data_IF_711003096683
#
_entry.id   IF_711003096683
#
_cell.length_a   1.000
_cell.length_b   1.000
_cell.length_c   1.000
_cell.angle_alpha   90.00
_cell.angle_beta   90.00
_cell.angle_gamma   90.00
#
_symmetry.space_group_name_H-M   'P 1'
#
loop_
_entity.id
_entity.type
_entity.pdbx_description
1 polymer ?
#
# COMPACT_ATOMS: atom_id res chain seq x y z
N UNK A 1 -15.77 11.25 9.60
CA UNK A 1 -15.91 10.07 10.95
C UNK A 1 -17.53 10.17 11.42
N UNK A 2 -17.83 11.02 12.07
CA UNK A 2 -19.06 11.05 12.29
C UNK A 2 -19.98 11.08 11.42
N UNK A 3 -20.20 12.09 10.86
CA UNK A 3 -21.27 11.78 9.25
C UNK A 3 -21.28 10.48 8.75
N UNK A 4 -20.39 9.75 8.61
CA UNK A 4 -20.22 8.60 8.03
C UNK A 4 -20.99 7.28 9.23
N UNK A 5 -20.42 7.17 10.53
CA UNK A 5 -21.20 6.51 11.28
C UNK A 5 -22.24 6.73 11.37
N UNK A 6 -22.99 8.01 11.54
CA UNK A 6 -24.36 8.60 11.55
C UNK A 6 -25.59 7.52 10.22
N UNK A 7 -24.69 7.90 8.95
CA UNK A 7 -24.96 7.71 7.93
C UNK A 7 -25.23 5.81 7.57
N UNK A 8 -24.55 5.14 8.05
CA UNK A 8 -24.55 3.81 8.79
C UNK A 8 -25.40 3.42 9.93
N UNK A 9 -25.83 4.38 10.64
CA UNK A 9 -26.25 3.88 11.93
C UNK A 9 -27.90 3.74 11.20
N UNK A 10 -28.12 4.62 10.39
CA UNK A 10 -29.33 5.22 9.63
C UNK A 10 -29.72 4.54 8.90
N UNK A 11 -29.08 3.63 7.88
CA UNK A 11 -29.23 2.94 6.32
C UNK A 11 -28.68 1.24 6.58
N UNK A 12 -28.09 1.06 7.41
CA UNK A 12 -27.66 -0.32 7.45
C UNK A 12 -28.93 -1.26 7.90
N UNK A 13 -28.96 -2.15 6.60
CA UNK A 13 -30.10 -3.11 6.84
C UNK A 13 -29.54 -4.48 7.19
N UNK A 14 -28.65 -4.48 7.23
CA UNK A 14 -28.23 -6.28 7.55
C UNK A 14 -26.89 -6.26 8.51
N UNK A 15 -26.65 -7.09 9.60
CA UNK A 15 -25.12 -7.28 9.85
C UNK A 15 -24.27 -8.78 9.49
N UNK A 16 -24.58 -9.01 8.44
CA UNK A 16 -24.31 -10.45 7.55
C UNK A 16 -22.47 -9.84 7.35
N UNK A 17 -21.59 -10.94 7.45
CA UNK A 17 -20.64 -11.23 7.00
C UNK A 17 -20.83 -10.95 5.66
N UNK A 18 -19.29 -9.92 5.23
CA UNK A 18 -19.10 -9.36 3.77
C UNK A 18 -18.65 -10.50 2.86
N UNK A 19 -18.25 -11.03 1.76
CA UNK A 19 -17.75 -11.71 1.19
C UNK A 19 -16.23 -11.08 1.32
N UNK A 20 -15.36 -12.57 0.91
CA UNK A 20 -13.55 -12.37 1.60
C UNK A 20 -13.27 -11.25 1.43
N UNK A 21 -13.14 -10.57 -0.40
CA UNK A 21 -12.93 -9.32 -0.75
C UNK A 21 -13.79 -8.29 -0.95
N UNK A 22 -14.30 -8.39 0.81
CA UNK A 22 -15.63 -7.42 1.00
C UNK A 22 -16.69 -6.86 -0.25
N UNK A 23 -16.85 -5.70 0.12
CA UNK A 23 -17.99 -5.13 -0.97
C UNK A 23 -17.58 -4.68 -2.06
N UNK A 24 -18.12 -5.71 -3.13
CA UNK A 24 -17.61 -4.98 -5.04
C UNK A 24 -17.79 -3.55 -4.97
N UNK A 25 -18.96 -3.23 -4.78
CA UNK A 25 -18.68 -1.76 -4.80
C UNK A 25 -17.85 -0.56 -4.21
N UNK A 26 -17.29 -1.24 -3.27
CA UNK A 26 -16.26 -0.15 -2.83
C UNK A 26 -14.94 -0.84 -3.03
N UNK A 27 -14.74 -1.97 -3.46
CA UNK A 27 -13.67 -2.36 -4.82
C UNK A 27 -13.57 -1.38 -6.08
N UNK A 28 -15.08 -1.00 -6.71
CA UNK A 28 -15.24 -0.39 -7.59
C UNK A 28 -14.92 1.03 -7.85
N UNK A 29 -15.39 1.43 -6.66
CA UNK A 29 -15.28 3.04 -6.03
C UNK A 29 -13.66 3.40 -5.43
N UNK A 30 -13.18 2.21 -4.90
CA UNK A 30 -11.53 2.68 -4.88
C UNK A 30 -10.75 2.55 -5.87
N UNK A 31 -11.04 1.69 -6.69
CA UNK A 31 -9.94 1.77 -7.84
C UNK A 31 -10.23 3.04 -8.85
N UNK A 32 -11.87 3.40 -8.72
CA UNK A 32 -11.71 4.76 -9.64
C UNK A 32 -11.22 6.06 -9.28
N UNK A 33 -10.91 5.88 -7.77
CA UNK A 33 -10.63 7.18 -6.72
C UNK A 33 -8.87 7.17 -7.17
N UNK A 34 -8.03 5.30 -7.37
CA UNK A 34 -6.89 5.61 -7.07
C UNK A 34 -6.77 5.75 -8.68
N UNK A 35 -7.52 5.25 -9.71
CA UNK A 35 -6.94 5.32 -11.49
C UNK A 35 -7.52 6.88 -12.14
N UNK A 36 -8.53 6.45 -11.84
CA UNK A 36 -9.48 7.66 -12.31
C UNK A 36 -10.40 6.83 -13.21
N UNK A 37 -11.74 7.64 -13.61
CA UNK A 37 -12.94 6.87 -13.95
C UNK A 37 -12.50 6.61 -15.08
N UNK A 38 -13.33 5.34 -15.87
CA UNK A 38 -12.91 5.09 -17.09
C UNK A 38 -11.25 4.66 -17.51
N UNK A 39 -10.57 4.60 -16.63
CA UNK A 39 -8.89 4.12 -17.13
C UNK A 39 -9.01 2.83 -17.51
N UNK A 40 -8.10 2.72 -18.22
CA UNK A 40 -8.11 1.65 -19.46
C UNK A 40 -7.33 0.32 -18.40
N UNK A 41 -6.91 0.58 -17.06
CA UNK A 41 -7.10 -0.39 -16.09
C UNK A 41 -7.83 -1.06 -15.12
N UNK A 42 -8.49 0.09 -15.30
CA UNK A 42 -9.93 -0.65 -14.53
C UNK A 42 -10.75 -1.59 -15.76
N UNK A 43 -10.77 -0.93 -17.23
CA UNK A 43 -11.72 -1.32 -18.46
C UNK A 43 -11.42 -2.39 -18.68
N UNK A 44 -9.80 -2.56 -18.58
CA UNK A 44 -9.48 -3.74 -18.96
C UNK A 44 -9.02 -5.33 -18.02
N UNK A 45 -9.71 -5.16 -16.74
CA UNK A 45 -9.88 -5.45 -15.61
C UNK A 45 -8.42 -5.91 -15.12
N UNK A 46 -7.46 -4.94 -15.58
CA UNK A 46 -6.29 -5.30 -14.77
C UNK A 46 -5.63 -4.79 -13.54
N UNK A 47 -6.71 -4.15 -12.92
CA UNK A 47 -6.61 -3.86 -11.53
C UNK A 47 -7.36 -4.76 -10.58
N UNK A 48 -7.34 -5.56 -9.59
CA UNK A 48 -8.27 -6.30 -8.38
C UNK A 48 -8.08 -5.65 -6.93
N UNK A 49 -9.12 -5.64 -6.27
CA UNK A 49 -9.57 -4.96 -5.00
C UNK A 49 -9.64 -6.07 -4.17
N UNK A 50 -9.40 -6.02 -2.87
CA UNK A 50 -9.67 -6.92 -1.83
C UNK A 50 -10.07 -5.72 -1.02
N UNK A 51 -10.98 -5.43 0.12
CA UNK A 51 -11.24 -4.52 1.35
C UNK A 51 -10.33 -5.13 2.42
N UNK A 52 -9.63 -4.20 3.00
CA UNK A 52 -8.96 -4.63 4.08
C UNK A 52 -9.17 -3.78 5.95
N UNK A 53 -8.76 -4.05 7.29
CA UNK A 53 -9.43 -3.24 7.66
C UNK A 53 -7.57 -2.39 7.98
N UNK A 54 -8.36 -1.08 7.42
CA UNK A 54 -7.22 0.21 7.10
C UNK A 54 -5.96 -0.21 6.55
N UNK A 55 -4.88 1.13 6.04
CA UNK A 55 -3.37 0.72 5.61
C UNK A 55 -2.89 -0.41 5.93
N UNK A 56 -2.53 -0.40 7.25
CA UNK A 56 -1.97 -1.67 7.99
C UNK A 56 -2.28 -3.36 7.32
N UNK A 57 -3.99 -3.19 7.20
CA UNK A 57 -4.27 -4.67 6.98
C UNK A 57 -3.81 -4.63 5.33
N UNK A 58 -4.03 -3.54 4.83
CA UNK A 58 -3.37 -3.51 3.39
C UNK A 58 -2.07 -4.04 3.20
N UNK A 59 -1.01 -3.53 3.91
CA UNK A 59 0.41 -3.70 3.96
C UNK A 59 0.79 -5.00 4.20
N UNK A 60 -0.11 -5.75 5.23
CA UNK A 60 0.06 -7.03 5.91
C UNK A 60 -0.11 -7.86 4.73
N UNK A 61 -1.49 -7.94 3.86
CA UNK A 61 -1.78 -8.57 3.00
C UNK A 61 -0.89 -8.95 1.84
N UNK A 62 -0.93 -7.56 1.47
CA UNK A 62 0.55 -7.10 -0.03
C UNK A 62 1.65 -8.15 0.88
N UNK A 63 2.25 -8.24 2.19
CA UNK A 63 3.58 -8.75 2.14
C UNK A 63 3.51 -10.23 2.35
N UNK A 64 2.34 -10.41 2.68
CA UNK A 64 2.23 -12.08 2.92
C UNK A 64 2.06 -12.50 1.18
N UNK A 65 1.50 -11.74 0.45
CA UNK A 65 0.97 -12.07 -1.26
C UNK A 65 2.67 -11.67 -1.70
N UNK A 66 2.80 -11.06 -1.22
CA UNK A 66 4.30 -11.54 -2.26
C UNK A 66 5.36 -12.28 -1.08
N UNK A 67 5.47 -12.65 -0.40
CA UNK A 67 6.37 -13.65 0.14
C UNK A 67 5.60 -15.05 -0.15
N UNK A 68 4.37 -15.06 -0.19
CA UNK A 68 3.88 -16.43 -0.64
C UNK A 68 3.11 -16.99 -2.01
N UNK A 69 3.30 -16.01 -3.05
CA UNK A 69 2.81 -16.00 -4.51
C UNK A 69 3.50 -15.42 -5.19
N UNK A 70 5.08 -15.07 -5.05
CA UNK A 70 6.30 -14.43 -6.03
C UNK A 70 7.40 -14.96 -5.48
N UNK A 71 8.22 -14.31 -6.38
CA UNK A 71 9.88 -14.54 -5.97
C UNK A 71 10.45 -13.70 -4.87
N UNK A 72 9.63 -12.44 -4.73
CA UNK A 72 9.85 -11.24 -4.15
C UNK A 72 11.19 -11.91 -2.42
N UNK A 73 12.02 -11.40 -2.58
CA UNK A 73 13.23 -11.69 -1.03
C UNK A 73 13.23 -10.11 -0.24
N UNK A 74 13.03 -8.99 -1.13
CA UNK A 74 13.70 -7.96 -0.87
C UNK A 74 12.43 -6.79 -0.90
N UNK A 75 12.01 -5.89 0.15
CA UNK A 75 11.84 -4.75 -0.09
C UNK A 75 12.22 -3.42 0.36
N UNK A 76 12.64 -2.76 -0.45
CA UNK A 76 12.94 -1.33 -0.04
C UNK A 76 12.14 -0.36 0.70
N UNK A 77 12.34 0.01 1.77
CA UNK A 77 11.80 1.36 2.58
C UNK A 77 12.34 2.43 2.31
N UNK A 78 11.78 3.50 2.54
CA UNK A 78 12.50 5.17 2.96
C UNK A 78 13.12 4.90 4.34
N UNK A 79 13.83 5.87 3.76
CA UNK A 79 15.29 6.68 5.04
C UNK A 79 14.91 8.19 5.17
N UNK A 80 13.96 8.69 6.24
CA UNK A 80 13.06 7.95 6.97
C UNK A 80 11.89 7.15 6.50
N UNK A 81 10.97 6.95 7.25
CA UNK A 81 10.02 6.02 7.07
C UNK A 81 8.75 5.62 8.69
N UNK A 82 7.12 5.55 8.44
CA UNK A 82 6.55 4.96 9.06
C UNK A 82 7.26 3.74 10.15
N UNK A 83 7.36 3.95 11.50
CA UNK A 83 7.95 2.46 11.70
C UNK A 83 7.30 1.35 11.66
N UNK A 84 6.31 1.12 11.44
CA UNK A 84 5.29 -0.03 11.23
C UNK A 84 5.75 -0.93 9.92
N UNK A 85 6.26 -0.13 8.51
CA UNK A 85 6.31 -0.10 7.64
C UNK A 85 7.47 -1.51 8.18
N UNK A 86 8.74 -1.07 8.29
CA UNK A 86 9.15 -2.56 8.43
C UNK A 86 9.13 -4.00 9.52
N UNK A 87 8.24 -3.32 10.45
CA UNK A 87 8.00 -4.14 10.84
C UNK A 87 6.99 -5.79 10.63
N UNK A 88 5.70 -4.65 9.44
CA UNK A 88 5.32 -5.50 8.68
C UNK A 88 5.75 -6.49 7.32
N UNK A 89 6.76 -5.93 6.92
CA UNK A 89 7.35 -6.99 5.84
C UNK A 89 8.43 -7.66 6.08
N UNK A 90 8.99 -7.32 7.56
CA UNK A 90 10.34 -8.85 8.16
C UNK A 90 8.90 -9.93 8.67
N UNK A 91 8.02 -9.65 9.57
CA UNK A 91 7.00 -10.15 9.93
C UNK A 91 6.41 -11.18 8.77
N UNK A 92 6.88 -11.17 7.27
CA UNK A 92 6.28 -11.42 6.22
C UNK A 92 7.21 -12.67 5.56
N UNK A 93 8.80 -12.51 6.40
CA UNK A 93 10.04 -12.91 6.05
C UNK A 93 10.67 -12.39 4.68
N UNK A 94 10.31 -11.21 4.62
CA UNK A 94 11.12 -10.56 3.60
C UNK A 94 12.19 -9.55 4.24
N UNK A 95 13.10 -9.45 3.37
CA UNK A 95 14.15 -8.83 3.61
C UNK A 95 14.35 -7.25 3.39
N UNK A 96 14.18 -6.54 4.69
CA UNK A 96 14.44 -5.02 4.40
C UNK A 96 15.36 -4.11 4.57
N UNK A 97 15.34 -3.70 3.59
CA UNK A 97 16.80 -2.27 2.95
C UNK A 97 15.89 -0.97 2.60
N UNK A 98 16.99 0.15 3.01
CA UNK A 98 16.86 1.35 3.26
C UNK A 98 17.23 2.11 1.70
N UNK A 99 16.22 2.97 1.49
CA UNK A 99 16.83 3.47 0.53
C UNK A 99 16.59 5.42 1.00
N UNK A 100 17.34 6.33 1.03
CA UNK A 100 17.47 7.69 1.06
C UNK A 100 16.26 8.20 0.48
N UNK A 101 15.61 9.52 0.99
CA UNK A 101 14.47 10.01 0.51
C UNK A 101 14.32 11.25 1.58
N UNK A 102 14.93 11.82 2.88
CA UNK A 102 14.94 13.26 3.07
C UNK A 102 16.23 13.98 3.56
N UNK A 103 16.42 14.37 2.92
CA UNK A 103 17.92 15.47 3.52
C UNK A 103 16.80 16.53 4.84
N UNK A 104 17.59 16.14 5.71
CA UNK A 104 17.41 17.04 7.10
C UNK A 104 17.74 18.39 7.33
N UNK A 105 19.00 18.48 6.62
CA UNK A 105 19.42 20.17 6.39
C UNK A 105 18.50 20.96 5.84
N UNK A 106 17.71 20.52 4.45
CA UNK A 106 17.34 21.16 3.46
C UNK A 106 15.30 20.86 3.36
N UNK A 107 15.00 20.11 4.39
CA UNK A 107 14.23 19.39 4.29
C UNK A 107 13.36 18.85 3.04
N UNK A 108 14.11 18.72 2.29
CA UNK A 108 13.43 18.42 0.83
C UNK A 108 14.13 16.82 0.83
N UNK A 109 13.58 16.36 -0.52
CA UNK A 109 13.67 14.93 -1.13
C UNK A 109 15.33 15.16 -1.24
N UNK A 110 15.58 14.25 -0.99
CA UNK A 110 16.92 14.09 -1.40
C UNK A 110 17.33 13.02 -2.54
N UNK A 111 17.16 13.57 -4.18
CA UNK A 111 16.72 12.80 -4.87
C UNK A 111 17.83 12.34 -5.32
N UNK A 112 18.86 12.40 -5.64
CA UNK A 112 20.06 11.76 -5.83
C UNK A 112 20.62 11.01 -4.76
N UNK A 113 20.31 10.55 -3.43
CA UNK A 113 20.82 9.74 -2.49
C UNK A 113 19.56 8.82 -2.81
N UNK A 114 18.92 9.51 -2.98
CA UNK A 114 17.26 8.39 -3.41
C UNK A 114 17.76 7.26 -4.69
N UNK A 115 18.21 7.94 -5.87
CA UNK A 115 17.99 7.29 -7.29
C UNK A 115 20.03 6.14 -6.83
N UNK A 116 20.91 6.91 -6.38
CA UNK A 116 21.91 6.35 -5.69
C UNK A 116 21.54 4.80 -4.87
N UNK A 117 20.80 4.91 -4.15
CA UNK A 117 20.08 3.77 -3.30
C UNK A 117 19.31 2.98 -3.88
N UNK A 118 18.43 3.44 -4.72
CA UNK A 118 17.65 2.14 -5.54
C UNK A 118 18.64 2.02 -6.45
N UNK A 119 19.58 2.08 -7.27
CA UNK A 119 20.51 1.83 -7.89
C UNK A 119 21.09 0.40 -7.81
N UNK A 120 21.39 0.06 -6.65
CA UNK A 120 21.31 -1.36 -5.63
C UNK A 120 20.21 -2.51 -6.02
N UNK A 121 19.25 -1.70 -6.08
CA UNK A 121 18.14 -2.96 -6.09
C UNK A 121 18.42 -3.88 -7.42
N UNK A 122 17.44 -5.15 -7.06
CA UNK A 122 17.91 -5.99 -7.75
C UNK A 122 16.62 -6.51 -8.29
N UNK A 123 16.54 -7.30 -9.79
CA UNK A 123 15.38 -7.34 -10.61
C UNK A 123 14.79 -8.35 -9.54
N UNK A 124 12.74 -7.72 -9.41
CA UNK A 124 12.42 -8.96 -8.24
C UNK A 124 12.37 -8.18 -6.70
N UNK A 125 13.38 -7.36 -6.46
CA UNK A 125 12.93 -6.49 -5.61
C UNK A 125 11.80 -5.77 -5.74
N UNK A 126 11.32 -5.14 -4.70
CA UNK A 126 9.84 -4.40 -4.28
C UNK A 126 10.19 -2.95 -3.37
N UNK A 127 9.85 -1.98 -4.07
CA UNK A 127 10.13 -0.53 -3.28
C UNK A 127 8.69 -0.07 -2.83
N UNK A 128 8.62 0.00 -1.32
CA UNK A 128 7.44 0.76 -0.73
C UNK A 128 7.89 2.29 -1.13
N UNK A 129 7.31 3.17 -1.31
CA UNK A 129 6.85 4.72 -1.63
C UNK A 129 6.51 4.97 -0.34
N UNK A 130 7.10 6.11 0.73
CA UNK A 130 6.40 7.00 1.71
C UNK A 130 5.14 7.63 1.10
N UNK A 131 4.48 8.22 1.73
CA UNK A 131 3.36 9.10 1.33
C UNK A 131 4.70 10.29 1.32
N UNK A 132 4.38 11.64 0.40
CA UNK A 132 5.08 12.91 -0.02
C UNK A 132 5.51 13.48 1.52
N UNK A 133 6.76 14.31 1.24
CA UNK A 133 7.44 14.59 2.30
C UNK A 133 6.70 15.24 3.39
N UNK A 134 7.05 15.43 4.68
CA UNK A 134 6.30 15.77 6.20
C UNK A 134 6.65 17.45 5.56
#
# INVERSE_FOLDING_TARGET
MKKAEQYLLENETTKNYLGIDGIPEFGRCTQELLFGKGSALINDKRARTAQTPGGTGALRVAADFLAKNTSVKRVWVSNPSWPNHKSVFNSAGLEVREYAYYDAENHTLDFDALINSLNEAQAGDVVLFPWLLP
#
